data_IF_845877182375
#
_entry.id   IF_845877182375
#
_cell.length_a   1.000
_cell.length_b   1.000
_cell.length_c   1.000
_cell.angle_alpha   90.00
_cell.angle_beta   90.00
_cell.angle_gamma   90.00
#
_symmetry.space_group_name_H-M   'P 1'
#
loop_
_entity.id
_entity.type
_entity.pdbx_description
1 polymer ?
#
# COMPACT_ATOMS: atom_id res chain seq x y z
N UNK A 1 -4.82 -18.18 5.34
CA UNK A 1 -5.11 -17.56 3.61
C UNK A 1 -3.98 -17.54 3.17
N UNK A 2 -2.56 -17.21 3.79
CA UNK A 2 -1.43 -17.05 2.89
C UNK A 2 -1.26 -18.72 2.18
N UNK A 3 -1.36 -19.99 3.49
CA UNK A 3 -1.16 -21.06 2.54
C UNK A 3 -2.15 -21.84 1.47
N UNK A 4 -3.26 -20.79 1.40
CA UNK A 4 -3.78 -21.14 0.37
C UNK A 4 -3.23 -20.48 -1.24
N UNK A 5 -1.91 -19.62 -0.70
CA UNK A 5 -1.54 -18.55 -2.29
C UNK A 5 -0.06 -19.09 -1.91
N UNK A 6 0.57 -20.15 -2.62
CA UNK A 6 1.87 -20.08 -2.25
C UNK A 6 2.86 -19.21 -3.16
N UNK A 7 2.21 -18.89 -4.07
CA UNK A 7 2.98 -17.88 -4.96
C UNK A 7 3.35 -16.50 -4.26
N UNK A 8 2.36 -16.12 -3.21
CA UNK A 8 2.89 -15.40 -2.29
C UNK A 8 3.61 -15.20 -1.76
N UNK A 9 4.42 -16.27 -1.60
CA UNK A 9 5.72 -16.83 -0.68
C UNK A 9 7.25 -16.66 -1.63
N UNK A 10 6.71 -16.99 -2.77
CA UNK A 10 7.92 -16.12 -3.99
C UNK A 10 7.70 -14.59 -4.53
N UNK A 11 7.52 -14.12 -4.01
CA UNK A 11 7.46 -12.67 -4.15
C UNK A 11 8.48 -12.45 -2.99
N UNK A 12 9.45 -11.43 -3.98
CA UNK A 12 10.48 -10.85 -2.87
C UNK A 12 9.78 -9.41 -1.67
N UNK A 13 9.80 -9.94 -0.72
CA UNK A 13 9.87 -8.97 0.40
C UNK A 13 10.19 -7.52 0.02
N UNK A 14 11.29 -7.44 0.02
CA UNK A 14 11.72 -5.99 -0.01
C UNK A 14 11.24 -5.62 -1.65
N UNK A 15 11.27 -6.00 -2.09
CA UNK A 15 11.11 -5.11 -3.93
C UNK A 15 9.39 -5.29 -4.10
N UNK A 16 8.75 -6.41 -3.47
CA UNK A 16 7.04 -6.63 -3.65
C UNK A 16 6.23 -6.39 -2.97
N UNK A 17 6.64 -7.56 -2.13
CA UNK A 17 5.52 -7.20 -0.25
C UNK A 17 5.65 -5.90 0.32
N UNK A 18 7.39 -5.48 0.48
CA UNK A 18 6.87 -4.55 1.38
C UNK A 18 6.30 -3.06 1.12
N UNK A 19 6.88 -2.59 -0.02
CA UNK A 19 6.43 -1.89 -0.32
C UNK A 19 4.60 -1.76 -0.82
N UNK A 20 4.13 -2.79 -0.96
CA UNK A 20 2.63 -2.81 -1.39
C UNK A 20 1.64 -3.06 0.11
N UNK A 21 2.83 -3.53 0.66
CA UNK A 21 1.94 -3.73 2.41
C UNK A 21 2.10 -1.84 2.87
N UNK A 22 3.42 -1.58 2.95
CA UNK A 22 3.19 -0.18 3.18
C UNK A 22 2.24 1.25 2.46
N UNK A 23 1.72 0.55 1.22
CA UNK A 23 0.95 1.59 0.58
C UNK A 23 -0.30 0.93 1.54
N UNK A 24 -0.79 -0.33 1.86
CA UNK A 24 -1.86 -0.60 2.42
C UNK A 24 -2.33 -0.40 3.84
N UNK A 25 -1.24 0.05 4.52
CA UNK A 25 -1.16 0.70 5.86
C UNK A 25 -1.84 1.82 5.60
N UNK A 26 -1.06 2.99 5.04
CA UNK A 26 -1.12 4.40 4.91
C UNK A 26 -2.18 4.59 4.41
N UNK A 27 -2.96 3.46 3.45
CA UNK A 27 -4.45 3.81 2.67
C UNK A 27 -5.28 3.35 4.28
N UNK A 28 -4.86 2.37 4.85
CA UNK A 28 -5.91 1.93 6.42
C UNK A 28 -5.60 3.50 7.34
N UNK A 29 -4.64 3.76 7.67
CA UNK A 29 -4.21 5.16 8.96
C UNK A 29 -5.30 5.80 8.17
N UNK A 30 -5.29 6.34 6.77
CA UNK A 30 -5.86 7.79 6.04
C UNK A 30 -7.60 7.36 5.53
N UNK A 31 -7.80 6.24 6.23
CA UNK A 31 -9.50 5.39 6.39
C UNK A 31 -10.22 5.76 4.93
N UNK A 32 -9.07 5.56 4.18
CA UNK A 32 -9.21 5.32 2.64
C UNK A 32 -9.78 3.92 2.04
N UNK A 33 -9.74 2.76 3.02
CA UNK A 33 -10.24 1.65 3.29
C UNK A 33 -11.19 1.07 4.00
N UNK A 34 -11.71 0.83 4.40
CA UNK A 34 -12.88 0.28 5.48
C UNK A 34 -12.19 -0.43 6.32
N UNK A 35 -11.00 -1.55 6.44
CA UNK A 35 -9.93 -2.24 7.36
C UNK A 35 -9.26 -3.27 5.93
N UNK A 36 -8.54 -3.76 7.01
CA UNK A 36 -7.46 -4.91 6.32
C UNK A 36 -8.45 -5.87 5.88
N UNK A 37 -9.45 -6.55 6.02
CA UNK A 37 -10.27 -7.20 5.41
C UNK A 37 -10.99 -6.95 4.16
N UNK A 38 -11.14 -5.70 4.40
CA UNK A 38 -11.67 -5.24 2.74
C UNK A 38 -10.45 -5.26 1.29
N UNK A 39 -8.95 -5.43 1.96
CA UNK A 39 -8.29 -5.64 1.02
C UNK A 39 -7.88 -6.94 0.86
N UNK A 40 -8.26 -7.53 -0.69
CA UNK A 40 -7.76 -8.80 -0.84
C UNK A 40 -6.58 -8.65 -1.08
N UNK A 41 -5.55 -9.81 -0.20
CA UNK A 41 -4.19 -10.00 -0.39
C UNK A 41 -3.89 -10.16 -2.10
N UNK A 42 -5.15 -10.93 -2.57
CA UNK A 42 -4.50 -10.96 -4.08
C UNK A 42 -4.60 -9.89 -4.98
N UNK A 43 -5.60 -8.87 -4.70
CA UNK A 43 -5.50 -7.65 -5.54
C UNK A 43 -4.48 -6.75 -5.13
N UNK A 44 -3.53 -7.13 -3.83
CA UNK A 44 -2.80 -6.30 -3.08
C UNK A 44 -1.38 -7.04 -4.04
N UNK A 45 -0.85 -8.46 -4.16
CA UNK A 45 0.10 -9.17 -4.07
C UNK A 45 0.30 -9.34 -5.42
N UNK A 46 -0.87 -9.77 -6.21
CA UNK A 46 -0.38 -10.84 -7.30
C UNK A 46 -0.25 -9.44 -9.00
N UNK A 47 -1.53 -8.71 -8.53
CA UNK A 47 -1.32 -7.69 -9.86
C UNK A 47 0.51 -7.37 -10.37
N UNK A 48 0.95 -7.23 -11.76
CA UNK A 48 1.80 -7.11 -12.06
C UNK A 48 2.22 -5.23 -11.67
N UNK A 49 3.32 -4.46 -11.39
CA UNK A 49 3.85 -3.78 -10.69
C UNK A 49 2.93 -2.54 -11.68
N UNK A 50 2.93 -2.39 -13.00
CA UNK A 50 1.65 -1.18 -13.71
C UNK A 50 0.75 -1.46 -12.85
N UNK A 51 0.27 -2.60 -13.34
CA UNK A 51 -1.37 -2.51 -12.67
C UNK A 51 -1.45 -2.24 -11.50
N UNK A 52 -1.13 -2.44 -10.64
CA UNK A 52 -1.09 -1.86 -8.70
C UNK A 52 -0.55 -0.76 -8.84
N UNK A 53 0.02 -0.22 -9.74
CA UNK A 53 0.38 1.82 -9.26
C UNK A 53 -0.65 2.27 -10.05
N UNK A 54 -1.38 1.56 -10.83
CA UNK A 54 -2.39 2.44 -11.93
C UNK A 54 -3.87 2.23 -11.01
N UNK A 55 -4.26 1.40 -10.95
CA UNK A 55 -5.07 0.75 -9.65
C UNK A 55 -5.36 1.18 -8.66
N UNK A 56 -4.08 1.25 -7.53
CA UNK A 56 -4.07 1.48 -6.43
C UNK A 56 -3.36 3.18 -6.07
N UNK A 57 -1.91 3.11 -6.69
CA UNK A 57 -1.29 4.44 -6.15
C UNK A 57 -2.01 5.38 -6.77
N UNK A 58 -2.79 5.43 -8.09
CA UNK A 58 -2.54 6.40 -8.96
C UNK A 58 -4.34 6.86 -8.54
N UNK A 59 -4.99 6.10 -7.92
CA UNK A 59 -6.84 6.26 -7.32
C UNK A 59 -6.68 7.32 -5.83
N UNK A 60 -5.22 6.81 -5.44
CA UNK A 60 -5.37 7.74 -4.36
C UNK A 60 -4.27 8.89 -4.35
N UNK A 61 -3.87 8.85 -5.01
CA UNK A 61 -2.43 9.98 -5.11
C UNK A 61 -2.97 11.18 -5.03
N UNK A 62 -4.38 12.01 -4.93
CA UNK A 62 -5.09 12.98 -4.59
C UNK A 62 -5.57 13.46 -3.28
N UNK A 63 -5.58 12.17 -2.34
CA UNK A 63 -5.56 12.04 -1.23
C UNK A 63 -4.41 11.88 -0.63
N UNK A 64 -3.47 10.95 -1.25
CA UNK A 64 -2.52 10.64 -0.49
C UNK A 64 -1.76 11.51 -1.13
N UNK A 65 -0.52 12.26 -1.74
CA UNK A 65 0.54 12.75 -2.68
C UNK A 65 1.78 11.97 -2.62
N UNK A 66 1.72 11.60 -0.90
CA UNK A 66 2.80 10.90 -1.13
C UNK A 66 3.26 9.79 -1.07
N UNK A 67 1.86 9.14 -1.80
CA UNK A 67 1.91 7.54 -1.47
C UNK A 67 2.88 6.42 -2.73
N UNK A 68 2.93 7.49 -3.86
CA UNK A 68 3.90 7.02 -4.45
C UNK A 68 5.67 7.03 -4.06
N UNK A 69 5.32 7.91 -3.55
CA UNK A 69 7.07 7.89 -2.83
C UNK A 69 7.17 6.45 -1.47
N UNK A 70 6.06 6.87 -0.78
CA UNK A 70 5.68 5.51 0.34
C UNK A 70 6.50 4.05 -0.55
N UNK A 71 5.61 3.81 -1.65
CA UNK A 71 5.69 2.65 -2.29
C UNK A 71 7.15 2.53 -2.98
N UNK A 72 8.12 3.77 -3.10
CA UNK A 72 9.38 3.71 -3.62
C UNK A 72 10.06 3.75 -2.31
N UNK A 73 9.87 3.22 -1.24
CA UNK A 73 10.73 3.77 0.44
C UNK A 73 11.41 4.84 0.39
N UNK A 74 10.95 5.90 0.01
CA UNK A 74 11.54 7.13 0.30
C UNK A 74 11.21 7.96 1.05
N UNK A 75 9.66 7.81 1.57
CA UNK A 75 9.02 8.21 2.58
C UNK A 75 8.42 7.36 3.48
N UNK A 76 8.60 6.83 5.21
CA UNK A 76 8.42 6.50 6.07
C UNK A 76 6.91 6.59 6.33
N UNK A 77 6.36 5.60 6.61
CA UNK A 77 4.56 5.76 7.24
C UNK A 77 4.09 6.59 8.00
N UNK A 78 5.32 6.98 9.01
CA UNK A 78 5.39 7.64 9.80
C UNK A 78 5.04 9.15 9.77
N UNK A 79 5.73 9.35 8.25
CA UNK A 79 6.10 10.73 7.89
C UNK A 79 4.60 10.91 7.10
N UNK A 80 4.20 10.27 6.56
CA UNK A 80 2.76 10.48 6.10
C UNK A 80 1.51 10.69 7.43
N UNK A 81 1.88 9.96 8.77
CA UNK A 81 0.95 10.37 9.63
C UNK A 81 1.49 11.77 10.67
N UNK A 82 2.83 12.48 10.09
CA UNK A 82 2.91 13.70 10.88
C UNK A 82 1.76 15.00 10.29
N UNK A 83 1.96 14.55 8.93
CA UNK A 83 0.95 15.78 7.86
C UNK A 83 -0.38 15.12 8.37
N UNK A 84 -0.53 14.58 9.05
CA UNK A 84 -2.48 14.68 9.66
C UNK A 84 -2.32 15.54 10.40
N UNK A 85 -1.20 15.65 11.42
CA UNK A 85 -1.28 16.65 12.73
C UNK A 85 -1.46 17.73 12.94
N UNK A 86 -0.84 18.56 11.99
CA UNK A 86 -0.76 19.47 10.97
C UNK A 86 -1.82 20.41 10.73
N UNK A 87 -3.17 20.11 10.42
CA UNK A 87 -4.18 20.55 10.61
C UNK A 87 -4.97 20.48 11.96
N UNK A 88 -4.71 21.82 12.47
CA UNK A 88 -6.17 22.55 13.07
C UNK A 88 -6.92 23.04 12.89
#
# INVERSE_FOLDING_TARGET
MIAKRPLVLRYSLEKRLVPRCSVAKVLLLKRLIKGIESVSLSSLLEPVEKCFLEKVVARCINEVPQLLSVYQGKVGIQDVRCSLVKRG
#
